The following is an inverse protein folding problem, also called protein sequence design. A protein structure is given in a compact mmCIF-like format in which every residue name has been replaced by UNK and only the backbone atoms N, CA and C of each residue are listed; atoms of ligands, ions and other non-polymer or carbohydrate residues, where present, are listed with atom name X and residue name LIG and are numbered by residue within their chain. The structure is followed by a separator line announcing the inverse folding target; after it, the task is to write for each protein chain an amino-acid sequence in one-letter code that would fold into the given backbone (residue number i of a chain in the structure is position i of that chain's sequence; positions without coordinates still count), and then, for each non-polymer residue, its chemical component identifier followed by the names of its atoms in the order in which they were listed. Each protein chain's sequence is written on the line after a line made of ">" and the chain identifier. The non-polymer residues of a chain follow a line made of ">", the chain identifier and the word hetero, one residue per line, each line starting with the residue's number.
data_IF_474616200861
#
_entry.id   IF_474616200861
#
_cell.length_a   1.000
_cell.length_b   1.000
_cell.length_c   1.000
_cell.angle_alpha   90.00
_cell.angle_beta   90.00
_cell.angle_gamma   90.00
#
_symmetry.space_group_name_H-M   'P 1'
#
loop_
_entity.id
_entity.type
_entity.pdbx_description
1 polymer ?
#
# COMPACT_ATOMS: atom_id res chain seq x y z
N UNK A 1 -6.09 8.35 26.55
CA UNK A 1 -5.24 7.54 25.35
C UNK A 1 -4.95 8.43 24.36
N UNK A 2 -3.19 8.28 23.86
CA UNK A 2 -3.33 9.20 22.55
C UNK A 2 -3.82 8.25 21.10
N UNK A 3 -4.50 9.11 20.42
CA UNK A 3 -5.25 8.45 19.49
C UNK A 3 -4.50 8.34 18.10
N UNK A 4 -4.09 7.05 17.73
CA UNK A 4 -3.32 7.06 16.15
C UNK A 4 -4.36 7.72 15.11
N UNK A 5 -3.67 8.89 14.45
CA UNK A 5 -4.13 9.69 13.48
C UNK A 5 -3.86 9.36 12.34
N UNK A 6 -5.01 8.86 11.25
CA UNK A 6 -4.92 8.38 9.98
C UNK A 6 -4.93 9.97 9.07
N UNK A 7 -3.82 10.31 8.07
CA UNK A 7 -3.53 11.59 7.49
C UNK A 7 -3.33 11.16 6.45
N UNK A 8 -3.42 12.31 5.14
CA UNK A 8 -3.36 12.52 4.08
C UNK A 8 -1.23 12.37 4.29
N UNK A 9 -0.41 11.29 3.66
CA UNK A 9 1.15 12.01 3.66
C UNK A 9 1.43 13.81 3.14
N UNK A 10 2.36 14.33 3.35
CA UNK A 10 2.99 15.33 2.62
C UNK A 10 4.21 14.99 2.58
N UNK A 11 4.44 16.17 1.60
CA UNK A 11 6.01 15.89 1.31
C UNK A 11 7.11 15.55 1.97
N UNK A 12 7.33 15.93 3.17
CA UNK A 12 8.34 16.05 4.09
C UNK A 12 8.10 14.55 4.79
N UNK A 13 7.12 14.03 4.70
CA UNK A 13 6.93 12.19 5.11
C UNK A 13 7.67 11.41 4.30
N UNK A 14 8.12 11.60 2.89
CA UNK A 14 8.45 10.27 2.17
C UNK A 14 9.55 9.68 2.46
N UNK A 15 10.54 10.42 3.53
CA UNK A 15 11.66 9.04 4.02
C UNK A 15 11.13 8.30 4.51
N UNK A 16 10.21 8.30 5.44
CA UNK A 16 9.65 7.99 6.45
C UNK A 16 9.26 6.44 5.66
N UNK A 17 8.20 6.90 4.67
CA UNK A 17 7.35 6.03 3.24
C UNK A 17 8.31 5.07 2.85
N UNK A 18 9.49 5.72 2.24
CA UNK A 18 10.79 5.05 1.97
C UNK A 18 11.52 3.55 2.49
N UNK A 19 11.42 4.42 3.78
CA UNK A 19 11.95 3.09 4.83
C UNK A 19 10.59 2.21 5.16
N UNK A 20 9.59 2.59 5.37
CA UNK A 20 8.19 1.41 5.55
C UNK A 20 8.03 0.65 4.44
N UNK A 21 8.42 1.12 3.23
CA UNK A 21 8.41 0.42 1.67
C UNK A 21 9.76 -0.77 1.79
N UNK A 22 10.64 -0.32 2.32
CA UNK A 22 11.77 -1.19 2.19
C UNK A 22 11.99 -2.19 3.69
N UNK A 23 11.13 -1.94 4.80
CA UNK A 23 10.66 -2.83 5.81
C UNK A 23 9.44 -3.75 5.31
N UNK A 24 8.48 -3.20 4.36
CA UNK A 24 7.79 -4.43 3.63
C UNK A 24 8.43 -5.14 3.01
N UNK A 25 9.06 -4.48 1.79
CA UNK A 25 9.71 -5.91 0.95
C UNK A 25 10.64 -6.78 1.96
N UNK A 26 11.21 -6.35 3.04
CA UNK A 26 12.14 -7.37 3.61
C UNK A 26 11.16 -8.60 4.44
N UNK A 27 9.92 -7.86 4.49
CA UNK A 27 9.00 -9.10 5.37
C UNK A 27 8.35 -9.63 4.05
N UNK A 28 8.74 -9.50 3.12
CA UNK A 28 7.99 -9.69 2.26
C UNK A 28 8.57 -10.77 1.25
N UNK A 29 10.09 -10.71 1.63
CA UNK A 29 11.53 -11.30 0.83
C UNK A 29 11.58 -10.89 -0.73
N UNK A 30 11.20 -9.60 -0.56
CA UNK A 30 11.28 -9.01 -2.13
C UNK A 30 12.62 -7.91 -2.08
N UNK A 31 13.27 -7.68 -0.92
CA UNK A 31 13.86 -6.23 -0.96
C UNK A 31 14.90 -6.02 -2.03
N UNK A 32 15.19 -6.74 -2.96
CA UNK A 32 15.95 -6.25 -4.03
C UNK A 32 14.99 -5.82 -4.88
N UNK A 33 13.84 -6.02 -5.19
CA UNK A 33 13.04 -5.90 -6.00
C UNK A 33 12.47 -4.20 -5.76
N UNK A 34 13.10 -3.38 -4.85
CA UNK A 34 12.83 -1.92 -4.57
C UNK A 34 13.80 -1.00 -5.19
N UNK A 35 12.98 -0.85 -6.33
CA UNK A 35 13.57 0.65 -7.22
C UNK A 35 13.26 2.07 -6.61
N UNK A 36 12.51 2.72 -6.18
CA UNK A 36 12.28 3.53 -5.38
C UNK A 36 13.31 4.56 -5.17
N UNK A 37 13.55 5.58 -5.35
CA UNK A 37 14.18 6.36 -3.98
C UNK A 37 12.95 7.55 -3.72
N UNK A 38 13.42 8.24 -2.65
CA UNK A 38 13.04 9.30 -1.72
C UNK A 38 12.44 10.25 -3.01
N UNK A 39 13.27 10.74 -3.70
CA UNK A 39 13.27 11.99 -4.95
C UNK A 39 11.95 11.74 -5.72
N UNK A 40 11.93 10.26 -6.02
CA UNK A 40 11.03 9.55 -6.75
C UNK A 40 9.83 10.21 -6.40
N UNK A 41 9.52 9.26 -4.97
CA UNK A 41 8.37 9.37 -4.50
C UNK A 41 7.74 11.19 -4.02
N UNK A 42 8.65 11.90 -3.80
CA UNK A 42 8.35 13.12 -3.76
C UNK A 42 8.01 13.60 -5.38
N UNK A 43 8.71 13.87 -6.60
CA UNK A 43 7.91 13.81 -7.87
C UNK A 43 6.93 13.36 -8.32
N UNK A 44 6.48 11.91 -7.59
CA UNK A 44 5.72 10.98 -8.61
C UNK A 44 4.53 11.31 -7.54
N UNK A 45 4.12 11.47 -6.17
CA UNK A 45 3.40 11.85 -5.49
C UNK A 45 3.01 13.43 -4.81
N UNK A 46 3.63 14.17 -5.53
CA UNK A 46 3.81 15.31 -4.95
C UNK A 46 3.70 17.03 -5.54
N UNK A 47 3.53 16.40 -7.08
CA UNK A 47 3.67 17.59 -8.40
C UNK A 47 2.23 18.15 -8.80
N UNK A 48 2.09 18.61 -9.89
CA UNK A 48 0.82 18.80 -10.15
C UNK A 48 -0.29 17.59 -10.70
N UNK A 49 0.38 16.82 -10.97
CA UNK A 49 -0.12 15.83 -11.43
C UNK A 49 0.23 14.60 -10.47
N UNK A 50 -0.30 14.15 -9.68
CA UNK A 50 0.18 12.98 -8.42
C UNK A 50 -0.04 11.76 -9.13
N UNK A 51 0.65 10.45 -9.50
CA UNK A 51 1.08 9.11 -9.77
C UNK A 51 0.11 8.38 -8.78
N UNK A 52 0.67 8.57 -7.47
CA UNK A 52 -0.32 7.91 -6.33
C UNK A 52 -1.05 9.14 -5.05
N UNK A 53 -1.23 8.77 -4.10
CA UNK A 53 -1.85 9.10 -3.05
C UNK A 53 -1.50 8.02 -1.87
N UNK A 54 -0.69 8.60 -0.56
CA UNK A 54 -0.40 7.77 0.45
C UNK A 54 -0.99 8.17 1.66
N UNK A 55 -1.66 7.43 2.27
CA UNK A 55 -2.20 7.77 3.39
C UNK A 55 -1.20 8.12 4.81
N UNK A 56 -0.96 7.80 5.91
CA UNK A 56 -0.04 7.77 6.71
C UNK A 56 -0.57 8.03 8.29
N UNK A 57 -0.34 7.32 9.41
CA UNK A 57 -0.66 6.95 10.43
C UNK A 57 0.56 8.09 11.08
N UNK A 58 0.33 8.90 12.10
CA UNK A 58 0.71 9.48 12.81
C UNK A 58 0.49 8.86 14.09
N UNK A 59 1.48 8.33 15.14
CA UNK A 59 1.30 7.42 16.06
C UNK A 59 1.92 8.33 17.21
N UNK A 60 1.35 8.67 18.47
CA UNK A 60 1.73 8.90 19.69
C UNK A 60 3.13 9.04 20.02
N UNK A 61 4.17 9.22 20.55
CA UNK A 61 5.25 9.06 21.10
C UNK A 61 4.92 7.60 22.35
N UNK A 62 4.88 6.63 21.53
CA UNK A 62 5.43 5.67 22.71
C UNK A 62 6.34 4.45 22.60
N UNK A 63 7.02 4.22 23.68
CA UNK A 63 8.14 2.92 23.47
C UNK A 63 7.19 1.70 22.73
N UNK A 64 7.24 1.47 21.99
CA UNK A 64 7.12 -0.47 21.77
C UNK A 64 7.01 -0.76 20.18
N UNK A 65 6.43 -1.74 20.26
CA UNK A 65 5.88 -2.58 18.35
C UNK A 65 4.18 -1.73 18.75
N UNK A 66 3.92 -1.40 17.00
CA UNK A 66 2.80 -1.01 16.95
C UNK A 66 1.46 -1.91 16.40
N UNK A 67 2.10 -3.23 16.43
CA UNK A 67 1.11 -4.33 15.89
C UNK A 67 0.22 -4.73 16.54
N UNK A 68 -0.96 -4.65 16.13
CA UNK A 68 -2.36 -5.57 16.38
C UNK A 68 -3.06 -4.05 17.38
N UNK A 69 -2.61 -3.02 17.12
CA UNK A 69 -3.55 -1.59 17.50
C UNK A 69 -4.32 -0.85 16.40
N UNK A 70 -5.23 -2.00 15.21
CA UNK A 70 -6.15 -1.69 14.12
C UNK A 70 -5.52 -0.89 13.75
N UNK A 71 -4.54 -0.41 13.55
CA UNK A 71 -3.54 0.54 12.47
C UNK A 71 -4.34 0.36 10.75
N UNK A 72 -3.73 -0.82 10.53
CA UNK A 72 -4.28 -1.41 9.32
C UNK A 72 -5.60 -1.54 8.58
N UNK A 73 -6.33 -1.08 10.03
CA UNK A 73 -8.09 -1.82 9.44
C UNK A 73 -8.33 0.02 9.51
N UNK A 74 -7.87 0.79 10.56
CA UNK A 74 -8.24 2.26 10.15
C UNK A 74 -7.59 2.82 8.90
N UNK A 75 -5.98 2.86 8.19
CA UNK A 75 -5.91 3.26 6.82
C UNK A 75 -7.02 2.25 6.16
N UNK A 76 -7.21 1.07 6.12
CA UNK A 76 -8.29 0.54 4.74
C UNK A 76 -9.50 1.14 4.59
N UNK A 77 -10.20 1.48 6.24
CA UNK A 77 -11.39 1.87 6.33
C UNK A 77 -11.23 3.61 5.48
N UNK A 78 -9.83 4.18 5.55
CA UNK A 78 -10.00 5.58 5.24
C UNK A 78 -9.85 5.65 3.71
N UNK A 79 -8.98 4.56 2.92
CA UNK A 79 -8.74 4.24 1.57
C UNK A 79 -10.34 3.58 1.25
N UNK A 80 -11.07 3.21 1.88
CA UNK A 80 -12.50 2.86 1.54
C UNK A 80 -13.63 4.31 1.44
N UNK A 81 -13.31 5.35 2.41
CA UNK A 81 -14.38 6.38 2.46
C UNK A 81 -13.56 7.40 1.00
N UNK A 82 -12.25 7.59 1.23
CA UNK A 82 -11.91 8.34 -0.37
C UNK A 82 -12.01 7.98 -1.66
N UNK A 83 -12.23 6.52 -1.80
CA UNK A 83 -12.75 5.82 -2.95
C UNK A 83 -14.29 6.21 -3.13
N UNK A 84 -15.45 6.44 -1.82
CA UNK A 84 -16.56 6.30 -2.04
C UNK A 84 -17.00 8.01 -2.57
N UNK A 85 -15.47 9.01 -1.75
CA UNK A 85 -15.99 10.11 -1.86
C UNK A 85 -15.72 10.49 -3.19
N UNK A 86 -14.73 9.44 -3.55
CA UNK A 86 -14.52 10.10 -5.51
C UNK A 86 -15.50 9.41 -6.32
N UNK A 87 -16.38 8.91 -6.06
CA UNK A 87 -17.64 7.86 -6.87
C UNK A 87 -17.11 6.64 -7.21
N UNK A 88 -16.19 5.92 -6.51
CA UNK A 88 -16.11 4.90 -6.81
C UNK A 88 -17.11 3.75 -6.10
N UNK A 89 -16.87 2.50 -6.75
CA UNK A 89 -17.55 1.84 -5.73
C UNK A 89 -16.60 0.37 -5.40
N UNK A 90 -15.74 0.26 -6.18
CA UNK A 90 -14.34 -0.91 -6.17
C UNK A 90 -13.79 -0.28 -5.78
N UNK A 91 -12.75 -0.98 -4.53
CA UNK A 91 -11.04 -0.99 -4.68
C UNK A 91 -10.35 -2.14 -4.55
N UNK A 92 -9.14 -2.40 -5.31
CA UNK A 92 -8.68 -3.79 -5.23
C UNK A 92 -7.21 -3.80 -4.82
N UNK A 93 -6.68 -5.06 -3.94
CA UNK A 93 -5.69 -5.12 -3.36
C UNK A 93 -4.62 -6.70 -3.88
N UNK A 94 -3.95 -6.82 -3.80
CA UNK A 94 -3.30 -8.25 -3.85
C UNK A 94 -2.46 -8.76 -2.62
N UNK A 95 -2.50 -10.10 -2.04
CA UNK A 95 -2.14 -10.36 -1.26
C UNK A 95 -1.63 -11.56 -1.43
N UNK A 96 0.08 -11.78 -0.59
CA UNK A 96 0.80 -12.81 -1.02
C UNK A 96 0.04 -13.65 -0.60
N UNK A 97 0.53 -15.39 -1.17
CA UNK A 97 -0.39 -16.44 -0.62
C UNK A 97 0.06 -16.98 0.52
N UNK A 98 0.66 -16.26 1.46
CA UNK A 98 1.71 -16.97 2.79
C UNK A 98 1.01 -16.20 3.97
N UNK A 99 0.30 -15.25 3.51
CA UNK A 99 -0.16 -13.64 4.87
C UNK A 99 -0.87 -14.26 4.36
N UNK A 100 -1.85 -15.00 5.42
CA UNK A 100 -3.15 -15.63 5.68
C UNK A 100 -3.72 -14.70 6.64
N UNK A 101 -3.21 -13.99 7.38
CA UNK A 101 -3.25 -12.83 8.52
C UNK A 101 -4.20 -11.60 7.76
N UNK A 102 -3.44 -11.25 6.89
CA UNK A 102 -4.26 -10.02 5.86
C UNK A 102 -5.70 -10.76 5.07
N UNK A 103 -5.20 -11.74 4.60
CA UNK A 103 -6.57 -12.47 3.57
C UNK A 103 -7.86 -12.68 4.66
N UNK A 104 -7.51 -13.02 6.38
CA UNK A 104 -8.33 -13.34 6.64
C UNK A 104 -9.12 -11.78 7.61
N UNK A 105 -8.16 -11.28 7.60
CA UNK A 105 -8.23 -9.77 8.19
C UNK A 105 -9.38 -8.97 6.74
N UNK A 106 -9.39 -8.63 5.65
CA UNK A 106 -9.96 -8.69 4.54
C UNK A 106 -11.40 -9.09 4.19
N UNK A 107 -11.07 -10.33 3.94
CA UNK A 107 -12.36 -11.35 3.78
C UNK A 107 -13.42 -10.93 4.73
N UNK A 108 -12.83 -10.49 7.04
CA UNK A 108 -13.40 -10.24 7.94
C UNK A 108 -14.15 -8.48 7.25
N UNK A 109 -13.73 -7.99 6.54
CA UNK A 109 -13.93 -6.95 6.44
C UNK A 109 -14.98 -6.34 4.67
N UNK A 110 -15.38 -8.19 4.60
CA UNK A 110 -16.13 -8.17 2.85
C UNK A 110 -15.59 -7.88 1.84
N UNK A 111 -14.32 -8.18 1.78
CA UNK A 111 -13.39 -8.67 0.68
C UNK A 111 -13.77 -10.10 -0.34
N UNK A 112 -13.10 -10.22 -1.28
CA UNK A 112 -13.62 -11.34 -1.65
C UNK A 112 -11.82 -11.50 -2.26
N UNK A 113 -11.50 -12.91 -2.36
CA UNK A 113 -10.61 -13.76 -2.72
C UNK A 113 -10.82 -13.77 -4.61
N UNK A 114 -10.18 -13.03 -5.48
CA UNK A 114 -11.15 -13.60 -6.69
C UNK A 114 -9.99 -14.33 -7.40
N UNK A 115 -8.55 -14.19 -6.97
CA UNK A 115 -7.87 -15.80 -7.74
C UNK A 115 -9.05 -17.13 -6.95
N UNK A 116 -9.40 -17.10 -5.80
CA UNK A 116 -10.33 -18.67 -5.53
C UNK A 116 -11.73 -18.21 -6.22
N UNK A 117 -12.23 -17.02 -6.03
CA UNK A 117 -13.92 -17.27 -6.38
C UNK A 117 -13.74 -17.21 -8.22
N UNK A 118 -12.50 -16.11 -8.62
CA UNK A 118 -13.52 -16.21 -10.48
C UNK A 118 -11.72 -17.05 -10.83
N UNK A 119 -10.89 -17.21 -10.25
CA UNK A 119 -9.84 -17.70 -11.49
C UNK A 119 -9.03 -16.84 -11.46
N UNK A 120 -8.72 -15.81 -11.44
CA UNK A 120 -8.11 -14.29 -12.25
C UNK A 120 -6.67 -14.71 -11.70
N UNK A 121 -5.79 -14.59 -12.61
CA UNK A 121 -4.20 -14.57 -12.63
C UNK A 121 -3.47 -12.61 -12.48
N UNK A 122 -2.74 -12.68 -12.07
CA UNK A 122 -2.02 -11.47 -11.43
C UNK A 122 -0.66 -11.78 -12.80
N UNK A 123 -0.99 -10.83 -14.02
CA UNK A 123 0.08 -10.85 -14.93
C UNK A 123 1.25 -9.69 -14.72
N UNK A 124 2.11 -9.47 -14.64
CA UNK A 124 3.47 -8.43 -15.12
C UNK A 124 4.30 -8.15 -16.33
N UNK A 125 4.53 -7.27 -16.69
CA UNK A 125 5.85 -7.16 -17.48
C UNK A 125 6.80 -6.21 -16.99
N UNK A 126 7.67 -7.10 -16.27
CA UNK A 126 8.87 -6.19 -16.23
C UNK A 126 9.38 -5.65 -16.85
N UNK A 127 10.53 -4.73 -16.94
CA UNK A 127 11.38 -3.65 -17.69
C UNK A 127 11.65 -3.95 -18.85
N UNK A 128 12.29 -5.23 -18.79
CA UNK A 128 12.96 -6.43 -19.93
C UNK A 128 12.01 -6.79 -20.85
N UNK A 129 11.17 -7.11 -20.52
CA UNK A 129 9.90 -7.28 -21.40
C UNK A 129 8.91 -6.15 -21.97
N UNK A 130 8.60 -5.76 -21.73
CA UNK A 130 8.33 -4.04 -21.66
C UNK A 130 9.50 -3.34 -22.58
N UNK A 131 10.43 -3.25 -22.89
CA UNK A 131 11.73 -2.94 -23.84
C UNK A 131 11.75 -3.91 -24.65
N UNK A 132 11.82 -4.95 -24.84
CA UNK A 132 11.31 -5.64 -26.03
C UNK A 132 10.25 -5.80 -26.97
N UNK A 133 9.25 -5.06 -25.76
CA UNK A 133 7.67 -5.55 -26.19
C UNK A 133 7.29 -4.39 -27.84
N UNK A 134 8.19 -3.14 -26.79
CA UNK A 134 8.10 -1.82 -27.74
C UNK A 134 9.03 -1.58 -28.98
N UNK A 135 9.92 -2.75 -28.73
CA UNK A 135 11.42 -2.35 -30.01
C UNK A 135 12.29 -1.74 -29.46
N UNK A 136 12.23 -1.66 -27.87
CA UNK A 136 13.42 -0.67 -27.29
C UNK A 136 14.55 -1.80 -26.86
#
# INVERSE_FOLDING_TARGET
>A
MASVRIREAEEGDCGQILRLIRELAEYEKLSDQVQISEEALRADGFGENPLYRCLVADLPPAPGDTQGQGIGSKIIRRVAQVALDQGCSQFRLAVLDWNQRAMALYKALGAQDLTEAEGWHAFTFDGEAMRKLAGK
#
